data_IF_482491258492
#
_entry.id   IF_482491258492
#
_cell.length_a   1.000
_cell.length_b   1.000
_cell.length_c   1.000
_cell.angle_alpha   90.00
_cell.angle_beta   90.00
_cell.angle_gamma   90.00
#
_symmetry.space_group_name_H-M   'P 1'
#
loop_
_entity.id
_entity.type
_entity.pdbx_description
1 polymer ?
#
# COMPACT_ATOMS: atom_id res chain seq x y z
N UNK A 1 -25.18 -12.26 38.92
CA UNK A 1 -24.67 -12.89 37.51
C UNK A 1 -25.35 -12.23 36.96
N UNK A 2 -26.26 -11.98 36.65
CA UNK A 2 -26.60 -10.87 35.05
C UNK A 2 -25.70 -9.52 34.84
N UNK A 3 -25.65 -9.03 36.14
CA UNK A 3 -24.50 -7.83 36.11
C UNK A 3 -23.31 -7.95 35.00
N UNK A 4 -22.68 -9.04 35.81
CA UNK A 4 -21.17 -9.55 35.51
C UNK A 4 -21.12 -10.36 33.71
N UNK A 5 -22.37 -10.77 33.46
CA UNK A 5 -22.80 -11.21 31.85
C UNK A 5 -22.53 -10.14 30.99
N UNK A 6 -23.33 -8.59 31.63
CA UNK A 6 -23.12 -7.99 30.95
C UNK A 6 -22.01 -6.61 30.86
N UNK A 7 -20.85 -6.90 32.15
CA UNK A 7 -19.92 -6.24 31.97
C UNK A 7 -19.21 -6.68 30.99
N UNK A 8 -18.78 -7.98 30.78
CA UNK A 8 -18.21 -8.50 29.76
C UNK A 8 -18.17 -8.46 28.20
N UNK A 9 -19.93 -8.57 27.83
CA UNK A 9 -20.38 -8.05 26.85
C UNK A 9 -19.38 -7.04 26.51
N UNK A 10 -19.92 -5.93 27.09
CA UNK A 10 -19.36 -4.31 26.86
C UNK A 10 -18.13 -4.13 26.42
N UNK A 11 -17.07 -5.49 26.76
CA UNK A 11 -15.63 -5.36 26.94
C UNK A 11 -15.89 -6.24 25.84
N UNK A 12 -15.91 -6.94 25.20
CA UNK A 12 -15.58 -7.15 24.06
C UNK A 12 -16.02 -6.95 22.69
N UNK A 13 -17.02 -5.67 23.24
CA UNK A 13 -17.85 -4.65 22.04
C UNK A 13 -16.38 -3.62 21.68
N UNK A 14 -15.27 -3.62 22.70
CA UNK A 14 -14.23 -2.41 22.44
C UNK A 14 -12.98 -2.68 22.02
N UNK A 15 -13.05 -4.14 21.15
CA UNK A 15 -11.78 -4.83 20.66
C UNK A 15 -12.04 -5.00 19.16
N UNK A 16 -12.89 -4.26 18.40
CA UNK A 16 -12.68 -3.99 17.51
C UNK A 16 -12.30 -2.71 17.10
N UNK A 17 -11.20 -2.38 17.84
CA UNK A 17 -10.44 -1.64 16.80
C UNK A 17 -10.05 -2.07 15.39
N UNK A 18 -10.26 -1.71 14.12
CA UNK A 18 -9.55 -1.94 12.91
C UNK A 18 -8.28 -1.73 13.27
N UNK A 19 -7.22 -2.89 12.63
CA UNK A 19 -6.22 -2.40 13.00
C UNK A 19 -5.92 -2.07 11.82
N UNK A 20 -5.24 -0.61 11.82
CA UNK A 20 -4.14 -0.14 11.29
C UNK A 20 -3.32 -1.12 10.47
N UNK A 21 -2.90 -0.77 9.38
CA UNK A 21 -1.52 -1.20 8.84
C UNK A 21 -0.82 -0.55 9.54
N UNK A 22 0.78 -1.10 9.99
CA UNK A 22 1.79 -0.22 10.44
C UNK A 22 2.39 0.72 9.17
N UNK A 23 2.05 0.25 7.67
CA UNK A 23 2.01 1.02 6.80
C UNK A 23 1.40 2.52 6.49
N UNK A 24 0.18 1.94 6.87
CA UNK A 24 -0.98 3.27 7.26
C UNK A 24 -0.65 4.11 8.80
N UNK A 25 -0.13 3.50 9.26
CA UNK A 25 0.66 4.61 10.27
C UNK A 25 1.82 5.36 9.61
N UNK A 26 3.00 4.83 9.05
CA UNK A 26 3.99 5.53 8.25
C UNK A 26 3.29 6.74 7.67
N UNK A 27 2.81 6.01 6.72
CA UNK A 27 1.89 7.71 5.67
C UNK A 27 1.17 8.03 6.73
N UNK A 28 0.37 7.90 7.59
CA UNK A 28 -0.14 9.04 8.20
C UNK A 28 0.69 10.36 8.74
N UNK A 29 1.61 9.55 9.50
CA UNK A 29 2.90 10.32 10.38
C UNK A 29 3.60 11.46 9.38
N UNK A 30 4.01 10.53 8.10
CA UNK A 30 4.84 11.42 7.27
C UNK A 30 4.22 11.90 6.12
N UNK A 31 2.51 12.40 5.69
CA UNK A 31 1.75 12.67 4.74
C UNK A 31 2.10 13.93 4.66
N UNK A 32 2.04 15.00 5.98
CA UNK A 32 2.33 16.67 6.28
C UNK A 32 3.41 16.79 6.36
N UNK A 33 4.25 16.05 5.84
CA UNK A 33 6.06 16.57 6.49
C UNK A 33 6.28 17.49 4.80
N UNK A 34 7.31 18.01 5.36
CA UNK A 34 7.83 19.11 4.18
C UNK A 34 8.50 18.42 3.90
N UNK A 35 8.78 18.63 2.07
CA UNK A 35 9.72 17.52 1.45
C UNK A 35 9.17 16.30 1.09
N UNK A 36 7.43 15.92 1.36
CA UNK A 36 7.22 14.80 1.16
C UNK A 36 5.65 15.37 0.10
N UNK A 37 5.95 14.87 -0.93
CA UNK A 37 4.62 14.47 -1.72
C UNK A 37 3.74 13.62 -1.38
N UNK A 38 2.62 14.01 -0.88
CA UNK A 38 1.07 12.45 -0.26
C UNK A 38 0.40 13.01 -1.29
N UNK A 39 0.17 11.77 -1.77
CA UNK A 39 -1.12 11.01 -2.70
C UNK A 39 -2.14 10.35 -2.03
N UNK A 40 -3.24 10.20 -1.67
CA UNK A 40 -4.01 9.15 -1.15
C UNK A 40 -5.57 9.37 -2.04
N UNK A 41 -5.80 8.02 -2.59
CA UNK A 41 -6.92 7.69 -4.01
C UNK A 41 -7.64 6.73 -3.29
N UNK A 42 -8.84 6.65 -2.77
CA UNK A 42 -9.90 6.14 -1.88
C UNK A 42 -10.73 5.10 -2.71
N UNK A 43 -11.52 4.43 -2.40
CA UNK A 43 -12.21 4.03 -2.86
C UNK A 43 -13.69 4.47 -3.65
N UNK A 44 -14.22 4.95 -3.28
CA UNK A 44 -15.05 6.00 -4.06
C UNK A 44 -14.68 6.66 -5.58
N UNK A 45 -13.11 6.96 -5.74
CA UNK A 45 -12.31 7.07 -6.88
C UNK A 45 -12.07 6.05 -7.94
N UNK A 46 -12.06 4.78 -7.18
CA UNK A 46 -12.39 3.87 -8.46
C UNK A 46 -13.62 3.02 -8.71
N UNK A 47 -14.57 3.25 -7.50
CA UNK A 47 -15.91 2.93 -8.01
C UNK A 47 -16.40 4.15 -9.21
N UNK A 48 -15.93 5.19 -9.00
CA UNK A 48 -16.14 5.59 -10.55
C UNK A 48 -15.30 5.98 -11.42
N UNK A 49 -14.13 5.38 -11.26
CA UNK A 49 -13.44 5.20 -12.38
C UNK A 49 -13.61 3.65 -13.23
N UNK A 50 -14.30 2.74 -12.56
CA UNK A 50 -14.99 1.30 -13.23
C UNK A 50 -16.36 1.33 -13.43
N UNK A 51 -17.04 2.94 -13.09
CA UNK A 51 -18.35 3.11 -13.90
C UNK A 51 -17.81 4.12 -15.42
N UNK A 52 -17.05 4.87 -15.47
CA UNK A 52 -16.40 5.34 -16.40
C UNK A 52 -16.07 3.91 -17.68
N UNK A 53 -17.31 4.32 -18.91
CA UNK A 53 -16.99 3.69 -19.76
C UNK A 53 -16.06 4.37 -20.53
N UNK A 54 -14.75 4.11 -20.46
CA UNK A 54 -13.64 4.64 -21.31
C UNK A 54 -12.89 3.14 -21.85
N UNK A 55 -12.59 3.89 -23.46
CA UNK A 55 -12.46 2.75 -24.85
C UNK A 55 -11.05 2.63 -24.00
N UNK A 56 -10.14 2.77 -23.09
CA UNK A 56 -8.95 2.62 -23.51
C UNK A 56 -8.62 1.25 -22.24
N UNK A 57 -7.96 0.39 -23.73
CA UNK A 57 -7.29 -0.94 -23.10
C UNK A 57 -6.60 -1.14 -22.33
N UNK A 58 -5.78 -0.30 -21.45
CA UNK A 58 -5.50 0.06 -20.30
C UNK A 58 -5.93 -0.50 -19.34
N UNK A 59 -7.32 0.54 -19.53
CA UNK A 59 -8.24 0.72 -18.00
C UNK A 59 -8.87 -0.52 -17.67
N UNK A 60 -9.16 -1.51 -18.91
CA UNK A 60 -9.66 -2.59 -18.80
C UNK A 60 -8.62 -3.95 -17.95
N UNK A 61 -7.11 -3.46 -18.62
CA UNK A 61 -6.29 -4.57 -17.75
C UNK A 61 -6.66 -4.20 -16.47
N UNK A 62 -6.39 -3.12 -15.87
CA UNK A 62 -6.34 -3.07 -14.30
C UNK A 62 -7.21 -2.95 -13.57
N UNK A 63 -8.95 -3.21 -14.44
CA UNK A 63 -10.65 -3.15 -13.53
C UNK A 63 -10.60 -4.35 -13.10
N UNK A 64 -9.82 -5.67 -13.13
CA UNK A 64 -9.91 -6.48 -12.04
C UNK A 64 -9.52 -6.32 -10.72
N UNK A 65 -8.51 -5.60 -10.76
CA UNK A 65 -7.80 -4.67 -9.45
C UNK A 65 -8.74 -3.46 -8.67
N UNK A 66 -9.30 -2.60 -9.65
CA UNK A 66 -10.07 -1.81 -9.33
C UNK A 66 -11.11 -2.26 -8.44
N UNK A 67 -11.54 -3.50 -8.10
CA UNK A 67 -12.54 -4.11 -7.23
C UNK A 67 -12.07 -4.49 -6.09
N UNK A 68 -10.98 -4.77 -6.31
CA UNK A 68 -9.93 -5.45 -5.04
C UNK A 68 -9.52 -4.50 -4.29
N UNK A 69 -8.89 -3.20 -4.34
CA UNK A 69 -8.18 -2.24 -3.47
C UNK A 69 -8.97 -1.27 -3.21
N UNK A 70 -9.00 -0.82 -1.75
CA UNK A 70 -9.44 -0.21 -1.21
C UNK A 70 -9.12 1.28 -1.19
N UNK A 71 -7.76 1.73 -1.06
CA UNK A 71 -7.15 2.64 -0.97
C UNK A 71 -5.69 1.91 -1.91
N UNK A 72 -5.39 3.55 -2.68
CA UNK A 72 -3.80 3.75 -2.93
C UNK A 72 -2.97 5.02 -2.49
N UNK A 73 -2.34 4.71 -1.19
CA UNK A 73 -1.73 6.21 -0.95
C UNK A 73 0.56 5.66 -1.17
N UNK A 74 0.37 7.47 -1.55
CA UNK A 74 1.96 7.19 -2.32
C UNK A 74 2.83 8.22 -1.53
N UNK A 75 3.78 8.29 -1.16
CA UNK A 75 4.67 9.23 -0.71
C UNK A 75 5.72 8.85 -1.47
N UNK A 76 6.52 10.66 -2.05
CA UNK A 76 6.98 10.75 -2.97
C UNK A 76 7.87 11.82 -2.61
N UNK A 77 9.00 11.32 -2.91
CA UNK A 77 10.13 12.06 -2.01
C UNK A 77 11.36 12.38 -3.22
N UNK A 78 11.59 13.89 -4.37
CA UNK A 78 11.92 14.13 -5.09
C UNK A 78 13.79 14.40 -5.03
N UNK A 79 14.12 14.40 -3.68
CA UNK A 79 15.77 14.68 -2.79
C UNK A 79 16.25 12.95 -2.28
N UNK A 80 17.17 12.44 -3.19
CA UNK A 80 17.67 11.02 -2.49
C UNK A 80 18.51 11.65 -1.73
N UNK A 81 18.73 10.41 -0.39
CA UNK A 81 19.30 10.87 0.80
C UNK A 81 18.77 12.05 1.28
N UNK A 82 17.39 12.68 1.10
CA UNK A 82 17.15 13.67 2.72
C UNK A 82 16.83 13.14 3.97
N UNK A 83 17.13 13.62 5.01
CA UNK A 83 16.76 12.91 6.39
C UNK A 83 15.36 12.48 6.07
N UNK A 84 14.54 12.64 6.17
CA UNK A 84 12.87 12.51 6.05
C UNK A 84 12.69 11.04 4.80
N UNK A 85 13.76 11.22 3.73
CA UNK A 85 13.03 9.96 3.14
C UNK A 85 13.72 8.84 3.54
N UNK A 86 15.31 8.90 4.08
CA UNK A 86 16.18 7.95 5.09
C UNK A 86 15.57 7.45 6.37
N UNK A 87 14.46 8.47 7.15
CA UNK A 87 13.99 8.30 7.86
C UNK A 87 12.30 7.48 7.57
N UNK A 88 11.62 7.28 6.62
CA UNK A 88 10.56 6.70 5.85
C UNK A 88 11.35 5.59 5.93
N UNK A 89 11.88 5.09 4.94
CA UNK A 89 13.26 4.11 4.40
C UNK A 89 13.48 3.31 6.23
N UNK A 90 14.14 3.55 6.92
CA UNK A 90 13.98 3.19 7.82
C UNK A 90 13.07 2.57 9.22
N UNK A 91 11.83 3.26 9.04
CA UNK A 91 10.57 3.05 9.41
C UNK A 91 10.04 1.69 8.82
N UNK A 92 10.07 2.02 7.54
CA UNK A 92 9.35 0.95 6.50
C UNK A 92 10.85 -1.01 6.96
N UNK A 93 11.76 -0.31 6.16
CA UNK A 93 12.51 -1.60 7.07
C UNK A 93 12.55 -2.52 8.05
N UNK A 94 11.82 -1.37 9.67
CA UNK A 94 11.54 -2.20 10.79
C UNK A 94 10.71 -3.34 10.31
N UNK A 95 9.57 -2.95 9.37
CA UNK A 95 8.53 -3.77 9.47
C UNK A 95 8.38 -5.16 8.93
N UNK A 96 9.82 -5.86 8.76
CA UNK A 96 10.21 -6.20 8.28
C UNK A 96 9.00 -7.19 7.68
N UNK A 97 8.78 -6.83 6.29
CA UNK A 97 8.22 -7.21 5.11
C UNK A 97 9.14 -8.24 4.62
N UNK A 98 8.35 -9.07 3.65
CA UNK A 98 8.45 -10.10 2.82
C UNK A 98 8.80 -9.52 1.53
N UNK A 99 10.28 -9.41 0.39
CA UNK A 99 10.06 -9.16 -0.40
C UNK A 99 9.98 -10.13 -1.57
N UNK A 100 8.65 -10.10 -2.37
CA UNK A 100 8.10 -10.63 -3.12
C UNK A 100 8.93 -10.71 -4.64
N UNK A 101 9.20 -9.49 -4.97
CA UNK A 101 10.05 -9.43 -6.37
C UNK A 101 10.82 -7.86 -6.25
N UNK A 102 12.03 -8.41 -6.76
CA UNK A 102 13.05 -6.84 -6.94
C UNK A 102 13.51 -6.95 -8.36
N UNK A 103 13.58 -5.71 -8.92
CA UNK A 103 13.88 -5.23 -10.22
C UNK A 103 15.21 -4.26 -10.23
N UNK A 104 16.04 -4.81 -10.72
CA UNK A 104 16.99 -3.35 -11.01
C UNK A 104 16.96 -3.23 -12.35
N UNK A 105 17.17 -1.96 -13.09
CA UNK A 105 17.23 -1.76 -14.25
C UNK A 105 17.27 -0.15 -14.48
N UNK A 106 18.44 0.06 -15.03
CA UNK A 106 18.71 0.76 -16.00
C UNK A 106 19.09 2.19 -14.63
N UNK A 107 19.61 1.88 -13.19
CA UNK A 107 19.33 2.62 -12.24
C UNK A 107 17.96 2.72 -11.22
N UNK A 108 17.28 2.14 -11.89
CA UNK A 108 16.17 1.67 -11.21
C UNK A 108 16.01 0.69 -10.25
N UNK A 109 15.56 0.78 -8.75
CA UNK A 109 15.35 -0.17 -7.95
C UNK A 109 13.94 -0.17 -7.51
N UNK A 110 13.33 -1.08 -7.93
CA UNK A 110 11.84 -1.96 -7.77
C UNK A 110 11.72 -2.94 -6.77
N UNK A 111 10.86 -2.83 -5.69
CA UNK A 111 10.56 -3.98 -4.85
C UNK A 111 9.50 -3.80 -4.51
N UNK A 112 8.53 -5.21 -4.33
CA UNK A 112 7.21 -5.24 -3.94
C UNK A 112 7.73 -6.52 -2.79
N UNK A 113 6.99 -5.63 -1.97
CA UNK A 113 6.76 -6.34 -0.36
C UNK A 113 5.30 -6.62 -0.02
N UNK A 114 5.15 -7.97 0.72
CA UNK A 114 3.74 -7.79 1.46
C UNK A 114 4.26 -8.11 2.90
N UNK A 115 3.35 -7.88 3.95
CA UNK A 115 3.60 -7.81 5.47
C UNK A 115 2.98 -9.21 5.81
N UNK A 116 1.98 -9.87 5.05
CA UNK A 116 1.75 -11.46 5.25
C UNK A 116 1.03 -12.32 3.82
N UNK A 117 2.00 -13.49 3.58
CA UNK A 117 1.87 -14.29 2.36
C UNK A 117 1.13 -15.60 3.33
N UNK A 118 -0.28 -15.95 2.74
CA UNK A 118 -0.96 -16.76 3.28
C UNK A 118 -1.81 -17.83 2.31
N UNK A 119 -0.89 -18.97 1.70
CA UNK A 119 -1.19 -19.76 0.08
C UNK A 119 -0.71 -18.35 -0.45
N UNK A 120 -2.53 -18.20 -1.38
CA UNK A 120 -2.26 -17.07 -2.53
C UNK A 120 -2.71 -15.95 -2.24
N UNK A 121 -2.43 -15.19 -0.92
CA UNK A 121 -3.18 -14.24 -0.42
C UNK A 121 -2.24 -13.29 -0.12
N UNK A 122 -2.20 -11.82 -0.64
CA UNK A 122 -1.16 -11.18 -0.12
C UNK A 122 -1.82 -10.03 0.98
N UNK A 123 -1.40 -9.61 1.70
CA UNK A 123 -1.82 -8.42 2.46
C UNK A 123 -0.56 -7.45 2.78
N UNK A 124 -1.26 -5.78 2.81
CA UNK A 124 -0.85 -4.83 2.96
C UNK A 124 0.59 -4.65 2.25
N UNK A 125 0.21 -4.37 0.90
CA UNK A 125 1.01 -4.54 -0.05
C UNK A 125 2.06 -3.44 -0.43
N UNK A 126 2.99 -3.27 -0.37
CA UNK A 126 4.23 -1.98 -0.68
C UNK A 126 4.83 -2.20 -1.91
N UNK A 127 4.98 -1.25 -2.67
CA UNK A 127 5.63 -1.12 -3.80
C UNK A 127 6.72 -0.18 -3.49
N UNK A 128 7.93 -0.20 -3.46
CA UNK A 128 8.82 0.74 -3.39
C UNK A 128 9.60 0.97 -4.66
N UNK A 129 10.16 2.22 -5.35
CA UNK A 129 10.65 2.41 -6.30
C UNK A 129 11.73 3.62 -5.90
N UNK A 130 13.19 3.40 -6.15
CA UNK A 130 14.30 4.26 -5.99
C UNK A 130 14.74 4.33 -7.54
N UNK A 131 14.70 5.30 -8.23
CA UNK A 131 15.25 5.96 -9.14
C UNK A 131 16.31 6.72 -9.09
N UNK A 132 17.26 6.10 -9.94
CA UNK A 132 19.06 6.83 -10.21
C UNK A 132 18.79 7.87 -10.37
N UNK A 133 17.75 8.71 -10.51
CA UNK A 133 17.71 10.25 -10.73
C UNK A 133 17.37 11.00 -9.55
N UNK A 134 17.11 10.28 -8.47
CA UNK A 134 17.36 10.91 -7.02
C UNK A 134 15.42 11.23 -7.17
N UNK A 135 14.57 10.23 -7.27
CA UNK A 135 13.46 10.28 -6.75
C UNK A 135 13.01 8.87 -6.57
N UNK A 136 12.29 9.01 -5.00
CA UNK A 136 11.97 7.50 -4.66
C UNK A 136 10.56 7.45 -3.61
N UNK A 137 9.43 6.71 -4.30
CA UNK A 137 8.36 6.62 -4.25
C UNK A 137 7.94 5.27 -3.41
N UNK A 138 7.13 5.47 -2.80
CA UNK A 138 6.17 4.52 -1.75
C UNK A 138 5.39 4.21 -1.89
N UNK A 139 4.97 3.19 -2.53
CA UNK A 139 3.04 3.26 -2.97
C UNK A 139 2.23 2.12 -2.48
N UNK A 140 1.53 2.56 -1.17
CA UNK A 140 1.30 1.33 -0.15
C UNK A 140 -0.56 1.16 -0.89
N UNK A 141 -0.69 0.14 -0.78
CA UNK A 141 -1.88 -0.84 -1.67
C UNK A 141 -2.72 -1.37 -0.75
N UNK A 142 -3.81 -0.97 0.15
CA UNK A 142 -4.51 -1.56 0.64
C UNK A 142 -5.33 -2.34 -0.32
N UNK A 143 -5.32 -3.38 -0.30
CA UNK A 143 -6.62 -4.34 -1.09
C UNK A 143 -6.64 -6.02 -0.47
N UNK A 144 -7.49 -6.55 -1.05
CA UNK A 144 -6.99 -8.38 -0.96
C UNK A 144 -6.60 -8.59 -2.46
N UNK A 145 -5.97 -8.72 -2.68
CA UNK A 145 -4.90 -9.39 -3.93
C UNK A 145 -4.14 -10.58 -4.07
N UNK A 146 -4.01 -11.33 -4.40
CA UNK A 146 -3.75 -12.24 -5.07
C UNK A 146 -2.17 -12.43 -5.62
N UNK A 147 -1.53 -13.42 -5.54
CA UNK A 147 -0.22 -14.12 -6.60
C UNK A 147 -0.55 -13.31 -8.15
N UNK A 148 -1.75 -14.06 -8.66
CA UNK A 148 -2.02 -13.49 -9.98
C UNK A 148 -2.11 -11.61 -10.29
N UNK A 149 -2.80 -11.73 -9.20
CA UNK A 149 -2.90 -10.19 -9.02
C UNK A 149 -2.14 -9.23 -9.64
N UNK A 150 -0.93 -9.72 -8.87
CA UNK A 150 0.84 -8.74 -9.29
C UNK A 150 1.49 -9.17 -10.27
N UNK A 151 1.21 -11.11 -10.89
CA UNK A 151 1.39 -11.01 -12.10
C UNK A 151 1.47 -10.04 -13.70
N UNK A 152 -0.08 -9.51 -13.07
CA UNK A 152 -1.00 -8.79 -14.01
C UNK A 152 -0.08 -7.44 -14.17
N UNK A 153 0.45 -6.93 -13.16
CA UNK A 153 1.22 -5.37 -12.96
C UNK A 153 2.66 -5.68 -13.62
N UNK A 154 3.46 -6.96 -13.12
CA UNK A 154 5.48 -7.31 -13.89
C UNK A 154 4.97 -7.57 -15.01
N UNK A 155 4.15 -8.37 -15.53
CA UNK A 155 4.17 -9.47 -16.90
C UNK A 155 3.84 -7.93 -17.77
N UNK A 156 3.95 -6.71 -18.05
CA UNK A 156 3.92 -5.79 -19.02
C UNK A 156 5.10 -5.83 -19.27
N UNK A 157 6.21 -6.42 -20.28
CA UNK A 157 7.78 -6.23 -21.46
C UNK A 157 6.97 -6.83 -22.36
#
# INVERSE_FOLDING_TARGET
MKTILVLISLFVCSMTQAQISKLDQIFEQYKEHKGVTSIKIGKPMFKMLNKMKMSDSDLETIKPLLSKVNSIKMLIFENAGSSIQNDVSSAIRNLKYEELIAINSEGNNIKFLAENVDGDFLSNLLLSINSGDGETIFMILDGALKYDDLNALVSKN
#
